data_IF_507770169200
#
_entry.id   IF_507770169200
#
_cell.length_a   1.000
_cell.length_b   1.000
_cell.length_c   1.000
_cell.angle_alpha   90.00
_cell.angle_beta   90.00
_cell.angle_gamma   90.00
#
_symmetry.space_group_name_H-M   'P 1'
#
loop_
_entity.id
_entity.type
_entity.pdbx_description
1 polymer ?
#
# COMPACT_ATOMS: atom_id res chain seq x y z
N UNK A 1 -1.46 12.30 -9.89
CA UNK A 1 -1.53 12.46 -8.07
C UNK A 1 -2.83 11.46 -7.70
N UNK A 2 -3.76 11.15 -7.53
CA UNK A 2 -4.54 9.70 -6.78
C UNK A 2 -4.43 8.51 -7.30
N UNK A 3 -3.97 8.44 -8.54
CA UNK A 3 -2.57 6.89 -8.99
C UNK A 3 -1.77 7.15 -8.65
N UNK A 4 -0.59 7.84 -8.04
CA UNK A 4 0.18 7.54 -7.69
C UNK A 4 0.12 7.81 -6.06
N UNK A 5 -0.80 8.09 -5.54
CA UNK A 5 -0.91 7.70 -4.26
C UNK A 5 -1.30 6.16 -4.20
N UNK A 6 -2.52 5.73 -5.08
CA UNK A 6 -2.53 4.10 -5.05
C UNK A 6 -1.43 3.14 -5.39
N UNK A 7 -0.82 3.48 -6.37
CA UNK A 7 0.89 2.85 -6.74
C UNK A 7 1.72 2.58 -5.46
N UNK A 8 1.82 3.94 -4.42
CA UNK A 8 2.74 3.93 -3.51
C UNK A 8 1.99 3.38 -2.10
N UNK A 9 0.49 3.29 -2.24
CA UNK A 9 0.02 2.26 -1.59
C UNK A 9 0.10 0.77 -1.49
N UNK A 10 0.05 0.62 -2.75
CA UNK A 10 0.02 -1.10 -3.59
C UNK A 10 1.69 -1.27 -2.87
N UNK A 11 2.87 -1.04 -3.04
CA UNK A 11 3.99 -0.79 -2.77
C UNK A 11 4.07 -1.19 -1.39
N UNK A 12 3.40 -0.44 -0.50
CA UNK A 12 3.51 -0.55 0.94
C UNK A 12 2.61 -2.18 1.44
N UNK A 13 1.36 -2.31 0.79
CA UNK A 13 0.97 -3.66 1.15
C UNK A 13 1.65 -4.72 0.47
N UNK A 14 1.54 -4.72 -0.85
CA UNK A 14 2.29 -5.78 -1.52
C UNK A 14 4.14 -6.84 -1.20
N UNK A 15 4.67 -5.27 -0.46
CA UNK A 15 6.10 -5.22 -0.14
C UNK A 15 6.06 -5.26 1.26
N UNK A 16 5.22 -5.48 1.70
CA UNK A 16 5.06 -5.68 3.52
C UNK A 16 6.95 -6.26 4.12
N UNK A 17 6.91 -7.31 3.40
CA UNK A 17 8.18 -8.05 3.76
C UNK A 17 9.37 -7.27 3.91
N UNK A 18 9.31 -6.60 2.37
CA UNK A 18 10.84 -6.34 1.89
C UNK A 18 10.84 -4.61 2.28
N UNK A 19 9.89 -4.02 2.35
CA UNK A 19 9.90 -2.73 2.57
C UNK A 19 10.37 -2.54 3.95
N UNK A 20 11.20 -1.34 4.42
CA UNK A 20 11.26 -0.62 5.46
C UNK A 20 11.93 0.70 5.50
N UNK A 21 12.27 1.08 6.60
CA UNK A 21 13.39 2.70 6.74
C UNK A 21 14.48 2.46 6.30
N UNK A 22 14.55 2.39 4.67
CA UNK A 22 15.61 2.36 4.65
C UNK A 22 15.38 3.09 2.99
N UNK A 23 16.82 3.66 2.46
CA UNK A 23 17.20 4.48 1.49
C UNK A 23 16.24 4.02 0.14
N UNK A 24 16.23 2.66 0.41
CA UNK A 24 15.79 2.35 -1.14
C UNK A 24 13.96 2.26 -1.30
N UNK A 25 12.98 2.32 0.02
CA UNK A 25 11.76 2.30 0.28
C UNK A 25 11.12 3.83 -0.17
N UNK A 26 12.07 4.96 0.65
CA UNK A 26 11.96 5.99 0.86
C UNK A 26 11.95 6.75 -0.66
N UNK A 27 13.25 6.65 -1.60
CA UNK A 27 13.36 7.13 -2.90
C UNK A 27 12.14 6.42 -4.00
N UNK A 28 11.60 5.44 -3.54
CA UNK A 28 10.90 4.65 -4.32
C UNK A 28 9.53 5.55 -3.93
N UNK A 29 8.79 5.41 -2.80
CA UNK A 29 8.27 6.07 -2.73
C UNK A 29 7.76 7.48 -3.27
N UNK A 30 9.05 8.14 -2.82
CA UNK A 30 9.12 9.33 -3.59
C UNK A 30 8.93 9.53 -5.07
N UNK A 31 9.25 8.61 -6.06
CA UNK A 31 9.65 8.48 -7.21
C UNK A 31 7.89 8.40 -7.72
N UNK A 32 7.26 7.26 -6.75
CA UNK A 32 5.80 6.48 -7.30
C UNK A 32 4.91 7.92 -7.02
N UNK A 33 5.36 8.61 -5.93
CA UNK A 33 4.20 9.81 -5.34
C UNK A 33 4.69 11.04 -6.50
N UNK A 34 6.00 11.14 -6.89
CA UNK A 34 6.44 12.13 -8.00
C UNK A 34 6.10 11.92 -9.12
N UNK A 35 5.89 10.93 -9.52
CA UNK A 35 5.91 10.36 -11.32
C UNK A 35 4.66 11.26 -12.01
N UNK A 36 5.25 11.84 -12.47
CA UNK A 36 4.86 13.13 -13.71
C UNK A 36 3.98 14.48 -13.66
N UNK A 37 4.45 14.82 -11.96
CA UNK A 37 4.50 16.12 -11.02
C UNK A 37 5.59 16.73 -10.98
N UNK A 38 6.44 16.27 -11.25
CA UNK A 38 7.98 17.18 -10.97
C UNK A 38 8.11 18.06 -12.61
N UNK A 39 8.69 19.52 -12.14
CA UNK A 39 9.24 20.27 -13.13
C UNK A 39 10.83 19.64 -14.21
N UNK A 40 11.19 18.83 -13.46
CA UNK A 40 12.23 18.44 -13.58
C UNK A 40 11.84 16.68 -13.23
N UNK A 41 11.50 15.91 -14.86
CA UNK A 41 11.46 14.49 -14.31
C UNK A 41 12.54 13.43 -13.60
N UNK A 42 13.86 14.32 -13.71
CA UNK A 42 14.81 13.10 -13.49
C UNK A 42 14.96 13.61 -11.69
N UNK A 43 14.82 14.34 -11.13
CA UNK A 43 14.65 15.07 -9.89
C UNK A 43 13.50 14.10 -9.48
N UNK A 44 12.12 12.95 -9.72
CA UNK A 44 11.58 11.97 -9.01
C UNK A 44 12.68 11.25 -8.50
N UNK A 45 12.28 10.26 -7.42
CA UNK A 45 13.08 9.45 -6.75
C UNK A 45 13.99 9.73 -6.32
N UNK A 46 14.90 11.07 -6.38
CA UNK A 46 15.87 11.18 -5.88
C UNK A 46 16.36 12.66 -5.17
N UNK A 47 17.01 12.28 -4.15
CA UNK A 47 17.73 13.36 -3.18
C UNK A 47 17.87 14.65 -3.60
N UNK A 48 16.86 16.01 -3.64
CA UNK A 48 17.44 17.12 -4.44
C UNK A 48 18.75 17.54 -4.16
N UNK A 49 19.35 18.46 -5.40
CA UNK A 49 20.42 18.82 -5.24
C UNK A 49 20.55 20.32 -5.32
N UNK A 50 19.06 20.91 -5.69
CA UNK A 50 19.12 22.83 -5.09
C UNK A 50 18.67 22.65 -4.10
N UNK A 51 18.63 24.19 -3.61
CA UNK A 51 17.97 24.44 -1.96
C UNK A 51 16.49 24.76 -2.77
N UNK A 52 16.03 24.18 -1.92
CA UNK A 52 14.10 25.07 -1.98
C UNK A 52 13.58 25.69 -0.70
N UNK A 53 12.59 26.52 -0.64
CA UNK A 53 11.41 27.22 0.13
C UNK A 53 10.45 26.38 0.22
N UNK A 54 9.64 27.15 1.56
CA UNK A 54 8.79 26.89 1.86
C UNK A 54 7.88 27.65 2.18
N UNK A 55 7.28 28.01 1.09
CA UNK A 55 5.84 28.61 0.96
C UNK A 55 5.47 28.94 2.28
N UNK A 56 4.98 30.77 2.56
CA UNK A 56 4.28 31.08 3.86
C UNK A 56 4.85 30.67 4.88
N UNK A 57 6.28 30.48 5.06
CA UNK A 57 7.16 30.17 6.18
C UNK A 57 8.57 30.63 6.20
N UNK A 58 9.39 31.32 7.14
CA UNK A 58 10.35 32.07 7.82
C UNK A 58 11.11 30.51 7.29
N UNK A 59 11.08 29.91 7.34
CA UNK A 59 11.97 28.65 7.59
C UNK A 59 12.85 28.17 6.20
N UNK A 60 13.98 28.35 6.74
CA UNK A 60 15.13 28.11 5.35
C UNK A 60 15.44 26.18 5.52
N UNK A 61 15.11 25.46 4.72
CA UNK A 61 15.64 24.22 4.77
C UNK A 61 17.29 24.15 4.35
N UNK A 62 17.83 23.03 5.14
CA UNK A 62 19.25 22.63 4.68
C UNK A 62 19.62 22.96 3.23
N UNK A 63 20.16 23.48 3.06
CA UNK A 63 20.77 23.79 1.88
C UNK A 63 21.62 22.77 1.12
N UNK A 64 22.80 22.34 1.32
CA UNK A 64 23.76 21.49 1.01
C UNK A 64 23.52 20.10 0.64
N UNK A 65 23.76 20.03 -1.01
CA UNK A 65 23.31 18.53 -1.39
C UNK A 65 23.71 17.33 -0.39
N UNK A 66 25.31 17.53 -0.10
CA UNK A 66 25.86 16.14 0.44
C UNK A 66 25.34 16.40 2.05
N UNK A 67 24.92 17.12 2.71
CA UNK A 67 24.86 17.17 4.27
C UNK A 67 23.15 16.59 4.31
N UNK A 68 22.48 16.83 3.20
CA UNK A 68 21.01 16.61 2.97
C UNK A 68 21.32 15.21 2.57
N UNK A 69 21.83 14.48 1.76
CA UNK A 69 22.09 13.29 2.17
C UNK A 69 22.44 12.17 3.06
N UNK A 70 23.81 13.25 3.90
CA UNK A 70 24.00 12.50 4.95
C UNK A 70 22.99 12.42 5.88
N UNK A 71 22.38 13.82 6.23
CA UNK A 71 20.92 13.91 7.43
C UNK A 71 20.25 12.94 6.75
N UNK A 72 19.62 12.64 5.94
CA UNK A 72 18.22 11.61 4.81
C UNK A 72 18.74 10.04 5.91
N UNK A 73 20.28 9.83 5.30
CA UNK A 73 20.64 8.42 5.81
C UNK A 73 20.46 8.15 7.13
N UNK A 74 21.16 9.30 8.20
CA UNK A 74 21.01 9.43 9.56
C UNK A 74 19.57 9.32 10.21
N UNK A 75 18.55 10.12 10.03
CA UNK A 75 16.80 9.99 10.14
C UNK A 75 16.89 8.66 9.34
N UNK A 76 16.90 7.88 8.36
CA UNK A 76 16.48 6.75 7.95
C UNK A 76 17.08 5.60 9.14
N UNK A 77 18.24 5.29 9.17
CA UNK A 77 18.75 4.67 10.34
C UNK A 77 18.26 4.49 11.50
N UNK A 78 18.70 5.82 11.93
CA UNK A 78 17.71 6.12 13.22
C UNK A 78 16.23 6.03 13.18
N UNK A 79 15.69 5.95 12.54
CA UNK A 79 13.63 5.48 12.74
C UNK A 79 14.32 4.28 12.43
N UNK A 80 15.05 3.45 11.68
CA UNK A 80 14.86 2.04 11.26
C UNK A 80 15.57 1.23 12.86
N UNK A 81 15.96 1.93 13.89
CA UNK A 81 15.96 1.35 15.08
C UNK A 81 15.03 1.74 16.41
N UNK A 82 14.13 2.56 15.94
CA UNK A 82 12.77 2.66 17.17
C UNK A 82 11.95 2.07 17.36
N UNK A 83 11.72 1.32 18.01
CA UNK A 83 11.14 0.03 18.47
C UNK A 83 9.67 0.48 18.86
N UNK A 84 9.21 1.32 19.25
CA UNK A 84 7.87 1.58 19.32
C UNK A 84 7.11 1.98 17.78
N UNK A 85 6.20 1.21 17.52
CA UNK A 85 5.92 1.14 15.74
C UNK A 85 5.27 3.21 15.95
N UNK A 86 4.53 3.72 16.65
CA UNK A 86 3.97 4.90 16.90
C UNK A 86 4.97 5.94 16.88
N UNK A 87 6.47 5.56 18.04
CA UNK A 87 7.34 6.53 17.96
C UNK A 87 7.99 6.50 16.44
N UNK A 88 8.39 5.80 15.71
CA UNK A 88 8.50 5.56 14.57
C UNK A 88 8.09 5.74 13.58
N UNK A 89 6.41 6.06 13.40
CA UNK A 89 5.94 6.79 12.52
C UNK A 89 6.06 8.21 13.04
N UNK A 90 5.87 8.92 14.05
CA UNK A 90 5.60 10.18 14.36
C UNK A 90 7.36 10.64 14.08
N UNK A 91 8.14 9.84 13.92
CA UNK A 91 9.58 10.60 13.98
C UNK A 91 9.58 10.94 12.68
N UNK A 92 9.20 9.76 11.74
CA UNK A 92 9.47 10.50 10.35
C UNK A 92 8.85 11.58 9.85
N UNK A 93 7.60 11.31 10.18
CA UNK A 93 6.41 12.65 10.39
C UNK A 93 6.94 13.89 10.54
N UNK A 94 7.92 14.37 11.56
CA UNK A 94 8.62 14.98 12.26
C UNK A 94 9.89 15.57 10.97
N UNK A 95 10.46 14.53 10.93
CA UNK A 95 12.29 14.79 10.59
C UNK A 95 12.26 14.44 9.08
N UNK A 96 11.84 13.66 8.24
CA UNK A 96 11.58 14.19 6.84
C UNK A 96 10.85 15.56 6.43
N UNK A 97 9.67 16.05 6.99
CA UNK A 97 9.25 17.16 6.47
C UNK A 97 10.14 18.47 6.66
N UNK A 98 10.73 18.30 7.94
CA UNK A 98 11.92 18.93 8.08
C UNK A 98 12.90 19.25 7.47
N UNK A 99 13.88 18.41 7.27
CA UNK A 99 15.04 18.01 6.59
C UNK A 99 14.51 18.76 5.03
N UNK A 100 13.13 18.41 4.48
CA UNK A 100 13.23 18.46 3.06
C UNK A 100 14.09 17.67 1.90
N UNK A 101 14.22 16.28 2.27
CA UNK A 101 15.29 15.82 1.47
C UNK A 101 14.73 15.73 -0.31
N UNK A 102 13.44 15.88 -0.70
CA UNK A 102 13.12 16.02 -2.00
C UNK A 102 13.16 17.47 -2.22
N UNK A 103 12.83 17.71 -3.84
CA UNK A 103 12.63 18.97 -4.70
C UNK A 103 11.12 19.65 -4.00
N UNK A 104 10.22 18.52 -4.04
CA UNK A 104 8.76 18.81 -3.53
C UNK A 104 8.29 17.42 -3.06
N UNK A 105 6.91 16.92 -2.60
CA UNK A 105 6.26 15.83 -2.53
C UNK A 105 6.80 15.22 -1.17
N UNK A 106 7.90 16.04 -0.54
CA UNK A 106 8.00 15.53 1.14
C UNK A 106 7.05 15.43 2.20
N UNK A 107 6.13 16.35 2.22
CA UNK A 107 4.92 15.69 3.18
C UNK A 107 3.78 14.31 3.22
N UNK A 108 4.07 14.62 1.54
CA UNK A 108 3.44 13.04 1.28
C UNK A 108 4.30 12.17 1.13
N UNK A 109 5.50 11.88 1.01
CA UNK A 109 6.25 10.67 1.14
C UNK A 109 6.36 10.31 2.71
N UNK A 110 6.22 11.45 3.70
CA UNK A 110 6.42 11.56 5.31
C UNK A 110 5.11 10.63 5.77
N UNK A 111 3.83 11.15 5.22
CA UNK A 111 2.86 10.44 5.59
C UNK A 111 2.61 9.07 5.06
N UNK A 112 2.82 8.96 3.74
CA UNK A 112 2.74 7.47 3.49
C UNK A 112 4.11 6.34 4.19
N UNK A 113 5.02 6.99 4.33
CA UNK A 113 6.31 6.61 4.84
C UNK A 113 6.05 5.33 6.65
N UNK A 114 5.34 7.16 7.39
CA UNK A 114 4.79 6.67 8.58
C UNK A 114 4.02 5.45 8.40
N UNK A 115 3.06 5.31 7.91
CA UNK A 115 2.57 3.71 7.60
C UNK A 115 3.50 2.78 7.70
N UNK A 116 4.88 2.89 6.99
CA UNK A 116 5.20 1.72 7.19
C UNK A 116 5.49 0.88 8.69
N UNK A 117 5.71 1.29 9.70
CA UNK A 117 6.10 0.79 11.11
C UNK A 117 4.40 0.19 11.03
N UNK A 118 3.39 1.17 11.08
CA UNK A 118 2.12 0.44 11.39
C UNK A 118 1.69 -0.64 10.62
N UNK A 119 1.88 -0.90 9.26
CA UNK A 119 1.80 -2.28 8.51
C UNK A 119 2.76 -3.10 8.91
N UNK A 120 3.69 -3.37 9.17
CA UNK A 120 4.80 -4.19 9.21
C UNK A 120 4.01 -4.64 10.84
N UNK A 121 3.84 -4.10 12.19
CA UNK A 121 3.09 -4.49 13.14
C UNK A 121 1.53 -4.67 13.11
N UNK A 122 1.16 -4.93 12.07
CA UNK A 122 -0.79 -5.54 11.51
C UNK A 122 -1.24 -4.11 12.45
N UNK A 123 -1.04 -2.51 12.83
CA UNK A 123 -1.24 -2.15 13.33
C UNK A 123 -2.65 -1.08 12.09
N UNK A 124 -3.73 -0.75 12.56
CA UNK A 124 -4.76 0.14 11.32
C UNK A 124 -3.71 1.15 10.88
N UNK A 125 -3.42 1.73 9.55
CA UNK A 125 -2.89 2.60 8.95
C UNK A 125 -3.48 4.47 9.29
N UNK A 126 -2.56 4.71 9.74
CA UNK A 126 -2.95 6.24 9.52
C UNK A 126 -3.48 6.93 8.28
N UNK A 127 -4.13 7.63 8.26
CA UNK A 127 -5.18 8.38 7.60
C UNK A 127 -5.28 9.64 8.02
N UNK A 128 -5.19 10.77 6.80
CA UNK A 128 -5.21 12.10 6.87
C UNK A 128 -6.72 12.64 6.32
N UNK A 129 -7.94 11.71 6.13
CA UNK A 129 -8.96 11.60 5.86
C UNK A 129 -9.57 12.75 7.25
N UNK A 130 -10.32 13.82 6.55
CA UNK A 130 -11.05 14.44 7.70
C UNK A 130 -9.75 15.75 8.84
N UNK A 131 -9.17 15.40 8.62
CA UNK A 131 -7.69 15.89 9.16
C UNK A 131 -7.80 17.34 9.10
N UNK A 132 -8.46 18.66 9.67
CA UNK A 132 -8.57 20.11 9.72
C UNK A 132 -6.86 20.31 8.72
N UNK A 133 -7.21 20.84 7.51
CA UNK A 133 -5.71 21.12 6.83
C UNK A 133 -4.79 22.27 7.50
N UNK A 134 -5.68 23.35 7.94
CA UNK A 134 -5.05 24.57 9.15
C UNK A 134 -4.18 23.78 10.18
N UNK A 135 -4.98 22.77 10.99
CA UNK A 135 -4.56 22.68 12.13
C UNK A 135 -3.21 21.54 11.81
N UNK A 136 -2.98 21.17 10.64
CA UNK A 136 -2.40 20.00 9.73
C UNK A 136 -0.45 20.88 9.82
N UNK A 137 -0.94 22.20 8.80
CA UNK A 137 -0.02 23.58 8.52
C UNK A 137 0.49 24.35 9.64
N UNK A 138 -0.56 24.82 11.09
CA UNK A 138 0.01 25.55 11.79
C UNK A 138 1.22 24.21 12.77
N UNK A 139 0.73 22.81 12.88
CA UNK A 139 2.01 21.84 13.48
C UNK A 139 3.14 21.54 12.38
N UNK A 140 2.77 21.81 11.49
CA UNK A 140 4.53 21.88 10.61
C UNK A 140 5.00 23.29 10.74
N UNK A 141 4.43 24.36 11.20
CA UNK A 141 5.20 25.29 10.82
C UNK A 141 5.60 25.19 12.40
N UNK A 142 4.57 25.01 13.35
CA UNK A 142 5.81 24.91 14.50
C UNK A 142 6.94 24.17 14.97
N UNK A 143 6.93 23.10 13.76
CA UNK A 143 8.60 22.33 14.00
C UNK A 143 9.29 23.44 13.26
N UNK A 144 9.13 23.70 11.98
CA UNK A 144 9.77 24.84 10.95
C UNK A 144 10.10 26.04 11.55
N UNK A 145 9.49 26.73 12.06
CA UNK A 145 10.20 27.91 13.05
C UNK A 145 9.88 27.81 14.47
N UNK A 146 9.92 27.02 15.24
CA UNK A 146 9.40 26.66 16.34
C UNK A 146 10.64 25.60 17.09
N UNK A 147 10.78 24.40 16.63
CA UNK A 147 11.58 24.11 16.64
C UNK A 147 10.26 22.81 18.03
N UNK A 148 9.40 22.64 17.95
CA UNK A 148 7.91 22.26 18.74
C UNK A 148 7.20 20.96 17.60
N UNK A 149 7.24 20.18 18.58
CA UNK A 149 6.49 19.12 17.82
C UNK A 149 5.23 19.02 18.69
N UNK A 150 4.96 19.22 19.80
CA UNK A 150 3.72 18.75 19.97
C UNK A 150 2.39 19.33 19.59
N UNK A 151 2.06 20.35 18.52
CA UNK A 151 0.89 20.20 17.80
C UNK A 151 1.17 19.31 17.25
N UNK A 152 2.08 18.87 16.68
CA UNK A 152 2.19 17.84 15.58
C UNK A 152 1.51 16.34 16.20
N UNK A 153 2.26 16.01 17.24
CA UNK A 153 1.92 15.25 17.99
C UNK A 153 -0.07 15.23 18.65
N UNK A 154 -0.26 15.91 18.87
CA UNK A 154 -1.50 15.79 19.79
C UNK A 154 -2.22 15.94 18.01
N UNK A 155 -2.01 16.10 16.94
CA UNK A 155 -2.95 16.15 15.72
C UNK A 155 -2.28 14.64 15.38
N UNK A 156 -1.30 13.66 15.30
CA UNK A 156 -1.18 12.50 15.11
C UNK A 156 -1.66 11.96 15.70
N UNK A 157 -1.96 11.70 17.36
CA UNK A 157 -3.05 11.12 18.13
C UNK A 157 -4.17 11.27 17.55
N UNK A 158 -4.81 12.15 17.61
CA UNK A 158 -6.17 12.56 17.31
C UNK A 158 -6.50 11.47 15.91
N UNK A 159 -5.55 11.80 15.18
CA UNK A 159 -6.01 11.71 13.66
C UNK A 159 -6.00 10.09 13.74
N UNK A 160 -4.83 9.71 14.43
CA UNK A 160 -5.04 8.00 14.50
C UNK A 160 -6.29 7.71 15.56
N UNK A 161 -6.65 8.08 16.20
CA UNK A 161 -7.62 7.45 16.75
C UNK A 161 -8.86 7.56 15.89
N UNK A 162 -8.94 8.52 15.21
CA UNK A 162 -9.90 8.63 13.88
C UNK A 162 -9.65 6.91 13.19
N UNK A 163 -8.71 7.05 12.47
CA UNK A 163 -8.14 5.91 11.76
C UNK A 163 -8.47 5.08 12.29
N UNK A 164 -8.58 4.52 13.27
CA UNK A 164 -8.86 3.21 13.82
C UNK A 164 -9.76 2.87 14.52
N UNK A 165 -11.13 4.11 14.43
CA UNK A 165 -11.92 3.72 14.66
C UNK A 165 -12.96 3.51 13.28
N UNK A 166 -12.54 4.56 11.76
CA UNK A 166 -13.12 3.76 10.92
C UNK A 166 -12.84 2.80 10.16
N UNK A 167 -11.30 2.42 10.22
CA UNK A 167 -11.02 1.25 10.08
C UNK A 167 -12.27 -0.16 10.80
N UNK A 168 -12.17 0.32 12.47
CA UNK A 168 -12.73 -0.56 13.05
C UNK A 168 -14.64 -1.05 12.68
N UNK A 169 -15.23 0.38 12.11
CA UNK A 169 -16.80 0.53 11.53
C UNK A 169 -17.00 -0.26 10.13
N UNK A 170 -15.30 0.11 9.34
CA UNK A 170 -15.22 -0.75 8.03
C UNK A 170 -15.51 -2.12 8.31
N UNK A 171 -14.42 -2.55 9.29
CA UNK A 171 -14.38 -4.26 9.29
C UNK A 171 -15.69 -4.68 10.18
N UNK A 172 -16.50 -3.88 10.97
CA UNK A 172 -17.59 -4.59 11.63
C UNK A 172 -18.86 -5.08 10.24
N UNK A 173 -18.54 -4.31 9.35
CA UNK A 173 -19.45 -3.90 7.92
C UNK A 173 -19.07 -5.08 7.10
N UNK A 174 -17.47 -5.48 6.83
CA UNK A 174 -17.31 -6.82 6.44
C UNK A 174 -17.12 -7.75 6.52
N UNK A 175 -17.97 -8.93 5.57
CA UNK A 175 -18.06 -10.15 5.78
C UNK A 175 -16.29 -10.68 6.53
N UNK A 176 -16.04 -11.58 7.24
CA UNK A 176 -14.49 -12.20 7.45
C UNK A 176 -13.42 -12.07 6.18
N UNK A 177 -13.17 -12.41 5.50
CA UNK A 177 -12.29 -12.36 4.67
C UNK A 177 -11.52 -14.23 4.96
N UNK A 178 -12.51 -15.25 4.29
CA UNK A 178 -11.91 -16.21 4.31
C UNK A 178 -10.47 -16.66 4.11
N UNK A 179 -9.60 -16.59 5.26
CA UNK A 179 -8.16 -17.04 4.98
C UNK A 179 -7.37 -17.56 4.29
N UNK A 180 -8.13 -18.83 3.58
CA UNK A 180 -7.70 -19.34 2.48
C UNK A 180 -8.13 -19.35 0.83
N UNK A 181 -9.13 -18.07 1.09
CA UNK A 181 -9.59 -17.38 -0.16
C UNK A 181 -8.27 -15.77 -0.46
N UNK A 182 -8.27 -15.88 0.79
CA UNK A 182 -6.97 -14.79 0.74
C UNK A 182 -5.27 -14.99 0.29
N UNK A 183 -4.88 -16.21 0.57
CA UNK A 183 -3.87 -16.70 0.47
C UNK A 183 -3.83 -17.15 -0.96
N UNK A 184 -4.54 -18.06 -1.18
CA UNK A 184 -4.47 -18.83 -2.78
C UNK A 184 -5.66 -18.28 -3.80
N UNK A 185 -5.11 -16.71 -3.39
CA UNK A 185 -6.47 -15.69 -4.48
C UNK A 185 -6.14 -15.38 -5.32
N UNK A 186 -4.36 -15.37 -6.33
CA UNK A 186 -3.60 -15.51 -7.35
C UNK A 186 -3.99 -17.09 -8.03
N UNK A 187 -3.34 -17.79 -7.58
CA UNK A 187 -3.55 -19.52 -7.91
C UNK A 187 -5.28 -19.63 -8.21
N UNK A 188 -6.28 -19.70 -7.44
CA UNK A 188 -7.53 -19.63 -7.61
C UNK A 188 -7.95 -18.95 -8.95
N UNK A 189 -7.55 -17.55 -9.07
CA UNK A 189 -8.09 -17.05 -10.17
C UNK A 189 -7.25 -17.62 -11.39
N UNK A 190 -5.95 -17.65 -11.67
CA UNK A 190 -5.53 -18.31 -12.67
C UNK A 190 -6.06 -19.66 -12.78
N UNK A 191 -6.31 -20.25 -12.09
CA UNK A 191 -7.19 -21.97 -12.18
C UNK A 191 -8.22 -21.92 -12.79
N UNK A 192 -9.30 -20.95 -12.50
CA UNK A 192 -10.78 -20.69 -12.96
C UNK A 192 -10.19 -20.08 -14.58
N UNK A 193 -9.76 -19.26 -14.73
CA UNK A 193 -9.20 -18.40 -15.46
C UNK A 193 -8.93 -20.19 -17.16
N UNK A 194 -7.85 -20.80 -16.80
CA UNK A 194 -7.52 -21.71 -16.99
C UNK A 194 -8.62 -22.57 -17.52
N UNK A 195 -9.53 -23.25 -16.58
CA UNK A 195 -10.74 -24.13 -16.87
C UNK A 195 -11.38 -23.43 -17.85
N UNK A 196 -11.70 -22.32 -17.64
CA UNK A 196 -13.07 -21.95 -19.00
C UNK A 196 -12.13 -21.26 -19.98
N UNK A 197 -11.22 -21.07 -20.04
CA UNK A 197 -10.46 -20.26 -21.44
C UNK A 197 -10.41 -21.63 -22.59
N UNK A 198 -9.56 -22.78 -21.85
CA UNK A 198 -9.59 -24.23 -22.34
C UNK A 198 -10.63 -25.12 -22.78
N UNK A 199 -11.72 -24.94 -22.17
CA UNK A 199 -13.40 -25.19 -22.22
C UNK A 199 -12.90 -27.01 -21.34
N UNK A 200 -12.12 -26.54 -20.08
CA UNK A 200 -12.27 -27.59 -19.71
C UNK A 200 -13.05 -28.79 -19.06
N UNK A 201 -13.26 -29.94 -19.90
CA UNK A 201 -14.73 -30.59 -19.23
C UNK A 201 -14.19 -31.37 -18.27
N UNK A 202 -12.98 -31.16 -17.74
CA UNK A 202 -12.57 -32.50 -16.64
C UNK A 202 -11.75 -31.28 -15.18
N UNK A 203 -12.79 -30.42 -15.37
CA UNK A 203 -12.75 -29.30 -13.92
C UNK A 203 -12.48 -29.82 -13.15
N UNK A 204 -13.14 -30.56 -12.26
CA UNK A 204 -12.57 -31.65 -10.98
C UNK A 204 -11.52 -32.13 -10.60
N UNK A 205 -11.01 -33.31 -11.71
CA UNK A 205 -9.78 -33.85 -11.83
C UNK A 205 -8.61 -32.63 -11.75
N UNK A 206 -8.82 -31.60 -12.66
CA UNK A 206 -7.60 -30.59 -12.69
C UNK A 206 -7.50 -29.39 -11.52
N UNK A 207 -8.07 -29.34 -10.75
CA UNK A 207 -8.61 -28.85 -9.43
C UNK A 207 -7.85 -29.73 -8.37
N UNK A 208 -8.24 -30.79 -8.30
CA UNK A 208 -7.62 -31.69 -7.11
C UNK A 208 -5.94 -31.88 -7.57
N UNK A 209 -5.68 -32.17 -8.90
CA UNK A 209 -4.70 -32.24 -9.20
C UNK A 209 -3.67 -31.39 -9.05
N UNK A 210 -4.18 -30.40 -9.38
CA UNK A 210 -3.80 -28.54 -9.06
C UNK A 210 -3.37 -28.74 -7.64
N UNK A 211 -4.29 -28.84 -6.69
CA UNK A 211 -4.00 -29.03 -5.29
C UNK A 211 -2.97 -29.94 -4.39
N UNK A 212 -3.45 -30.89 -5.32
CA UNK A 212 -2.24 -31.99 -4.70
C UNK A 212 -0.82 -31.65 -5.25
N UNK A 213 -0.55 -31.18 -6.20
CA UNK A 213 1.11 -30.67 -6.51
C UNK A 213 0.92 -29.58 -5.60
N UNK A 214 0.76 -28.61 -5.54
CA UNK A 214 0.69 -26.78 -5.26
C UNK A 214 0.57 -26.74 -3.64
N UNK A 215 -0.57 -27.66 -3.01
CA UNK A 215 -0.73 -27.62 -1.57
C UNK A 215 -0.25 -28.32 -0.55
N UNK A 216 -0.26 -27.88 0.59
CA UNK A 216 -0.06 -28.77 1.86
C UNK A 216 -1.52 -29.11 2.09
N UNK A 217 -1.18 -30.76 2.34
CA UNK A 217 -2.25 -32.20 2.59
C UNK A 217 -3.44 -31.23 3.52
N UNK A 218 -3.06 -30.30 4.36
CA UNK A 218 -4.50 -29.92 5.37
C UNK A 218 -4.92 -28.93 4.38
N UNK A 219 -4.96 -28.46 3.45
CA UNK A 219 -5.30 -27.43 2.90
C UNK A 219 -6.03 -27.38 1.30
N UNK A 220 -5.62 -28.96 0.83
CA UNK A 220 -6.20 -29.63 0.09
C UNK A 220 -7.59 -29.47 -0.59
N UNK A 221 -8.05 -30.08 0.39
CA UNK A 221 -9.54 -30.12 0.22
C UNK A 221 -10.47 -28.99 0.22
N UNK A 222 -10.37 -28.14 1.41
CA UNK A 222 -10.64 -26.69 1.53
C UNK A 222 -10.59 -25.77 0.26
N UNK A 223 -9.62 -26.25 -0.56
CA UNK A 223 -9.04 -25.29 -1.91
C UNK A 223 -9.90 -25.58 -2.28
N UNK A 224 -10.11 -26.98 -2.78
CA UNK A 224 -10.79 -27.57 -3.76
C UNK A 224 -12.26 -27.35 -3.71
N UNK A 225 -12.76 -27.43 -2.69
CA UNK A 225 -14.27 -27.01 -2.44
C UNK A 225 -14.33 -25.63 -2.58
N UNK A 226 -13.53 -24.47 -2.41
CA UNK A 226 -13.38 -22.98 -2.85
C UNK A 226 -13.59 -22.92 -4.11
N UNK A 227 -12.65 -23.58 -4.32
CA UNK A 227 -12.29 -23.33 -5.97
C UNK A 227 -13.71 -23.61 -6.75
N UNK A 228 -14.48 -24.77 -6.29
CA UNK A 228 -15.86 -25.47 -7.16
C UNK A 228 -16.63 -24.59 -6.77
N UNK A 229 -17.01 -24.00 -5.68
CA UNK A 229 -17.75 -22.96 -5.67
C UNK A 229 -17.65 -21.94 -6.10
N UNK A 230 -16.48 -21.38 -6.21
CA UNK A 230 -16.37 -20.59 -6.93
C UNK A 230 -16.91 -20.40 -9.16
N UNK A 231 -16.64 -21.58 -9.30
CA UNK A 231 -16.85 -21.90 -10.73
C UNK A 231 -18.16 -22.18 -10.52
N UNK A 232 -19.13 -22.56 -10.19
CA UNK A 232 -20.70 -23.03 -9.66
C UNK A 232 -21.22 -21.31 -9.65
N UNK A 233 -20.29 -20.03 -9.24
CA UNK A 233 -21.18 -19.08 -9.05
C UNK A 233 -20.71 -18.17 -10.42
N UNK A 234 -20.05 -18.71 -11.52
CA UNK A 234 -19.58 -17.88 -12.33
C UNK A 234 -20.89 -17.72 -13.62
N UNK A 235 -21.18 -16.05 -13.46
CA UNK A 235 -21.99 -15.73 -14.41
C UNK A 235 -21.38 -14.48 -15.41
N UNK A 236 -21.64 -14.21 -16.17
CA UNK A 236 -21.72 -12.86 -17.00
C UNK A 236 -21.13 -11.91 -16.03
N UNK A 237 -21.59 -11.13 -15.19
CA UNK A 237 -21.46 -10.32 -13.76
C UNK A 237 -19.95 -10.46 -13.23
N UNK A 238 -19.21 -11.88 -13.64
CA UNK A 238 -18.38 -11.81 -12.84
C UNK A 238 -16.98 -12.27 -13.00
N UNK A 239 -17.10 -12.98 -14.53
CA UNK A 239 -16.23 -13.24 -15.41
C UNK A 239 -15.15 -12.36 -15.49
N UNK A 240 -14.98 -10.92 -15.50
CA UNK A 240 -13.72 -9.88 -15.66
C UNK A 240 -12.71 -10.35 -14.57
N UNK A 241 -13.29 -10.57 -13.54
CA UNK A 241 -12.49 -11.05 -12.30
C UNK A 241 -11.18 -12.50 -12.76
N UNK A 242 -11.29 -12.72 -13.42
CA UNK A 242 -10.81 -14.18 -14.14
C UNK A 242 -10.49 -13.83 -14.88
N UNK A 243 -10.41 -12.17 -15.93
CA UNK A 243 -9.51 -11.97 -16.65
C UNK A 243 -10.42 -12.94 -18.47
N UNK A 244 -11.27 -13.73 -17.51
CA UNK A 244 -12.39 -14.05 -18.97
C UNK A 244 -13.43 -13.54 -19.81
N UNK A 245 -13.41 -13.57 -21.48
CA UNK A 245 -14.00 -12.47 -22.21
C UNK A 245 -15.50 -13.37 -22.44
N UNK A 246 -16.86 -12.72 -22.48
CA UNK A 246 -18.05 -13.09 -22.80
C UNK A 246 -17.88 -14.56 -23.84
N UNK A 247 -17.48 -14.29 -25.22
CA UNK A 247 -17.05 -15.12 -25.77
C UNK A 247 -17.05 -16.61 -25.37
N UNK A 248 -15.82 -16.68 -25.03
CA UNK A 248 -14.56 -17.82 -23.69
C UNK A 248 -15.82 -18.54 -22.95
N UNK A 249 -16.45 -17.52 -21.94
CA UNK A 249 -17.42 -18.29 -21.29
C UNK A 249 -18.71 -18.72 -21.58
N UNK A 250 -19.33 -18.16 -22.91
CA UNK A 250 -20.29 -18.88 -23.75
C UNK A 250 -19.99 -19.86 -24.36
N UNK A 251 -18.43 -20.13 -24.69
CA UNK A 251 -18.35 -22.00 -25.28
C UNK A 251 -17.88 -22.60 -24.50
N UNK A 252 -17.39 -22.43 -23.20
CA UNK A 252 -17.13 -23.28 -22.05
C UNK A 252 -18.72 -23.37 -21.30
N UNK A 253 -19.72 -22.81 -21.63
CA UNK A 253 -21.10 -23.27 -20.95
C UNK A 253 -21.88 -23.58 -22.06
N UNK A 254 -21.13 -23.73 -23.34
CA UNK A 254 -21.85 -24.67 -24.53
C UNK A 254 -21.23 -26.19 -24.52
N UNK A 255 -20.04 -25.90 -24.38
CA UNK A 255 -19.40 -27.47 -24.30
C UNK A 255 -19.75 -28.34 -22.83
N UNK A 256 -19.86 -27.24 -21.70
CA UNK A 256 -20.55 -28.27 -20.83
C UNK A 256 -22.07 -28.86 -20.87
N UNK A 257 -23.06 -28.05 -21.59
CA UNK A 257 -24.01 -28.22 -22.42
C UNK A 257 -24.71 -29.91 -23.48
N UNK A 258 -23.44 -29.99 -24.50
CA UNK A 258 -22.55 -30.58 -25.01
C UNK A 258 -22.66 -32.45 -24.38
N UNK A 259 -22.60 -32.23 -23.31
CA UNK A 259 -22.14 -33.44 -22.70
C UNK A 259 -23.55 -34.19 -21.74
N UNK A 260 -24.98 -33.63 -21.73
CA UNK A 260 -26.15 -34.09 -21.30
C UNK A 260 -27.02 -34.18 -22.72
#
# INVERSE_FOLDING_TARGET
MILNHKAAIELLIDGAEDIGFDTYTFLSLHGLLSENLMPDPESSGRLRWRPVHIGGSVYVPLAMPQLIEECFREIINKAATIQDPFEQAFFIMVQLPYLQPFEDVNKRVSRLGANISLIKNNLCPLTFLDVPERAYIDAQLGIYEMNRHELLRDLFIWAYERSANEYNAVRKSLADPDPLRLRYRKEMHELIGDIVQNCRLDAEAVISSYADRRLAQAERLAFVEMVKKEISRLHMGIIARYRIRPAEFAAWQKSKERLF
#
